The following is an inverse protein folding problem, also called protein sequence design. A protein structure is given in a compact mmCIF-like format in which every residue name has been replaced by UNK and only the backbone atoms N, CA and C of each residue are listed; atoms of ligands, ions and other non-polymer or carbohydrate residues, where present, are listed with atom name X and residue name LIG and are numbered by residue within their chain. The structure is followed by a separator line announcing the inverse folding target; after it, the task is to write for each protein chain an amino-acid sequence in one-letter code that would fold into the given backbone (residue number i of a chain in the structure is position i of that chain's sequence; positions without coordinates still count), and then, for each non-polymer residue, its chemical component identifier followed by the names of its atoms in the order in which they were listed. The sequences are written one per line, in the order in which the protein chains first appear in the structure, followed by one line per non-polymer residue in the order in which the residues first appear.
data_IF_719429258860
#
_entry.id   IF_719429258860
#
_cell.length_a   1.000
_cell.length_b   1.000
_cell.length_c   1.000
_cell.angle_alpha   90.00
_cell.angle_beta   90.00
_cell.angle_gamma   90.00
#
_symmetry.space_group_name_H-M   'P 1'
#
loop_
_entity.id
_entity.type
_entity.pdbx_description
1 polymer ?
#
# COMPACT_ATOMS: atom_id res chain seq x y z
N UNK A 1 -13.92 2.69 -6.18
CA UNK A 1 -12.16 2.88 -7.09
C UNK A 1 -11.55 2.14 -6.39
N UNK A 2 -10.85 1.74 -7.22
CA UNK A 2 -9.55 0.14 -6.71
C UNK A 2 -8.56 1.25 -6.71
N UNK A 3 -7.69 0.40 -5.54
CA UNK A 3 -6.17 0.86 -5.25
C UNK A 3 -5.30 -0.53 -4.96
N UNK A 4 -4.06 0.26 -5.35
CA UNK A 4 -2.94 -0.72 -5.09
C UNK A 4 -1.95 -0.33 -3.86
N UNK A 5 -1.55 -1.11 -3.07
CA UNK A 5 -0.41 -0.31 -1.63
C UNK A 5 0.77 -1.51 -2.00
N UNK A 6 1.80 -0.46 -2.87
CA UNK A 6 3.14 -1.31 -3.14
C UNK A 6 4.09 -1.58 -1.90
N UNK A 7 4.47 -2.70 -1.71
CA UNK A 7 5.48 -3.36 -0.52
C UNK A 7 6.48 -2.88 -1.39
N UNK A 8 7.61 -3.87 -0.22
CA UNK A 8 9.31 -3.93 -1.37
C UNK A 8 9.23 -4.92 -2.65
N UNK A 9 9.39 -4.09 -3.34
CA UNK A 9 9.45 -4.96 -5.05
C UNK A 9 8.03 -3.93 -5.97
N UNK A 10 7.57 -3.20 -5.12
CA UNK A 10 6.43 -2.21 -6.23
C UNK A 10 6.44 -0.98 -5.84
N UNK A 11 7.48 -0.65 -6.75
CA UNK A 11 7.36 0.96 -5.71
C UNK A 11 6.94 2.22 -6.74
N UNK A 12 7.18 1.98 -8.03
CA UNK A 12 6.14 3.06 -8.95
C UNK A 12 5.48 2.03 -10.16
N UNK A 13 4.37 2.96 -10.73
CA UNK A 13 3.56 2.52 -11.75
C UNK A 13 4.45 3.02 -13.00
N UNK A 14 5.50 3.44 -13.49
CA UNK A 14 6.24 3.96 -14.08
C UNK A 14 5.64 6.12 -14.50
N UNK A 15 6.15 6.26 -15.98
CA UNK A 15 6.14 7.71 -15.75
C UNK A 15 4.38 8.16 -16.14
N UNK A 16 3.65 7.06 -16.83
CA UNK A 16 2.36 7.73 -17.50
C UNK A 16 1.11 7.61 -16.06
N UNK A 17 1.32 8.33 -15.13
CA UNK A 17 0.47 8.95 -13.70
C UNK A 17 0.34 10.61 -13.73
N UNK A 18 -1.03 10.29 -12.96
CA UNK A 18 -1.45 11.55 -12.36
C UNK A 18 -1.11 11.69 -11.24
N UNK A 19 -0.24 12.67 -10.19
CA UNK A 19 -0.02 12.64 -8.73
C UNK A 19 -1.48 13.31 -8.40
N UNK A 20 -1.97 12.91 -7.52
CA UNK A 20 -2.48 13.08 -6.38
C UNK A 20 -2.32 13.31 -4.78
N UNK A 21 -1.99 14.66 -4.16
CA UNK A 21 -1.85 15.04 -2.56
C UNK A 21 -2.93 15.20 -1.73
N UNK A 22 -3.11 14.22 -0.69
CA UNK A 22 -4.52 13.82 -0.12
C UNK A 22 -4.12 14.34 1.34
N UNK A 23 -4.49 15.66 1.97
CA UNK A 23 -4.60 16.13 3.31
C UNK A 23 -5.33 15.58 3.94
N UNK A 24 -4.81 14.31 4.91
CA UNK A 24 -5.91 14.26 5.95
C UNK A 24 -5.89 14.18 7.47
N UNK A 25 -6.51 14.38 7.85
CA UNK A 25 -6.33 14.51 9.21
C UNK A 25 -4.79 14.31 10.42
N UNK A 26 -4.31 13.08 9.78
CA UNK A 26 -2.65 12.15 10.37
C UNK A 26 -1.70 12.82 9.52
N UNK A 27 -2.11 13.62 8.61
CA UNK A 27 -0.99 14.10 7.49
C UNK A 27 -1.38 13.62 6.05
N UNK A 28 0.19 14.31 5.04
CA UNK A 28 -0.24 14.29 3.77
C UNK A 28 0.41 12.87 3.18
N UNK A 29 -0.73 12.89 2.15
CA UNK A 29 0.01 11.42 1.44
C UNK A 29 -0.11 11.70 -0.06
N UNK A 30 0.33 11.03 -0.69
CA UNK A 30 1.00 11.34 -1.98
C UNK A 30 0.20 9.91 -2.50
N UNK A 31 -0.50 9.96 -3.64
CA UNK A 31 -0.96 9.21 -4.53
C UNK A 31 -0.56 9.21 -5.84
N UNK A 32 -0.98 8.24 -6.70
CA UNK A 32 -0.55 7.82 -7.86
C UNK A 32 -1.68 7.76 -8.66
N UNK A 33 -2.01 7.74 -9.77
CA UNK A 33 -3.59 7.53 -10.26
C UNK A 33 -2.57 6.94 -11.81
N UNK A 34 -3.12 5.72 -12.32
CA UNK A 34 -2.81 5.45 -13.54
C UNK A 34 -4.03 4.61 -13.85
N UNK A 35 -3.88 5.17 -15.50
CA UNK A 35 -5.25 4.79 -16.09
C UNK A 35 -4.88 3.27 -16.91
N UNK A 36 -5.78 1.83 -16.39
CA UNK A 36 -5.27 1.09 -16.64
C UNK A 36 -6.48 0.53 -17.76
N UNK A 37 -6.45 0.02 -19.02
CA UNK A 37 -7.67 -0.38 -19.97
C UNK A 37 -8.82 0.42 -19.69
N UNK A 38 -8.61 1.55 -19.53
CA UNK A 38 -10.04 3.13 -19.35
C UNK A 38 -10.31 2.86 -18.02
N UNK A 39 -9.80 2.10 -16.92
CA UNK A 39 -10.31 2.68 -15.82
C UNK A 39 -9.18 3.17 -14.22
N UNK A 40 -9.28 4.31 -14.08
CA UNK A 40 -8.44 5.09 -13.12
C UNK A 40 -8.80 3.93 -11.86
N UNK A 41 -6.85 3.64 -12.11
CA UNK A 41 -6.45 2.97 -10.53
C UNK A 41 -5.71 3.55 -9.82
N UNK A 42 -5.56 3.78 -8.16
CA UNK A 42 -4.92 4.09 -7.20
C UNK A 42 -3.94 3.43 -7.08
N UNK A 43 -2.57 3.98 -6.92
CA UNK A 43 -1.38 3.60 -6.24
C UNK A 43 -0.59 4.13 -5.03
N UNK A 44 -0.54 3.62 -4.52
CA UNK A 44 0.06 3.82 -3.07
C UNK A 44 1.22 3.23 -2.64
N UNK A 45 2.58 4.10 -2.48
CA UNK A 45 3.96 3.36 -2.23
C UNK A 45 4.10 3.35 -0.47
N UNK A 46 4.22 1.89 -0.12
CA UNK A 46 3.64 2.21 1.24
C UNK A 46 5.25 2.43 2.29
N UNK A 47 6.10 2.66 1.83
CA UNK A 47 7.40 2.98 2.05
C UNK A 47 7.71 4.39 1.33
N UNK A 48 7.39 5.09 0.70
CA UNK A 48 6.89 6.46 -0.07
C UNK A 48 8.18 6.03 -1.12
N UNK A 49 7.75 6.81 -2.27
CA UNK A 49 8.35 6.64 -3.36
C UNK A 49 9.99 6.13 -4.03
N UNK A 50 10.83 7.02 -2.47
CA UNK A 50 11.82 6.79 -2.97
C UNK A 50 12.67 4.89 -1.78
N UNK A 51 11.53 4.56 -1.39
CA UNK A 51 11.41 3.43 -0.20
C UNK A 51 12.30 3.79 0.96
N UNK A 52 12.32 5.04 1.69
CA UNK A 52 13.03 5.90 2.49
C UNK A 52 11.86 5.23 3.72
N UNK A 53 10.78 5.25 3.99
CA UNK A 53 10.03 4.96 5.02
C UNK A 53 9.84 3.59 5.29
N UNK A 54 10.82 3.26 6.98
CA UNK A 54 10.75 1.43 7.52
C UNK A 54 9.54 1.59 7.70
N UNK A 55 9.22 0.09 8.17
CA UNK A 55 7.51 -0.70 8.78
C UNK A 55 6.83 0.30 9.39
N UNK A 56 7.80 0.52 10.21
CA UNK A 56 7.47 1.23 12.32
C UNK A 56 7.15 2.66 11.87
N UNK A 57 7.72 3.42 10.96
CA UNK A 57 7.51 4.95 10.83
C UNK A 57 6.40 5.31 9.61
N UNK A 58 5.57 4.27 8.89
CA UNK A 58 4.68 4.10 8.47
C UNK A 58 3.36 4.85 8.44
N UNK A 59 2.91 5.86 8.22
CA UNK A 59 1.61 6.56 8.69
C UNK A 59 0.47 5.37 7.57
N UNK A 60 0.27 4.53 8.48
CA UNK A 60 -0.91 3.54 7.70
C UNK A 60 -2.06 4.95 8.40
N UNK A 61 -2.71 5.57 9.22
CA UNK A 61 -3.90 5.74 9.47
C UNK A 61 -4.13 6.95 8.34
N UNK A 62 -3.20 7.57 7.73
CA UNK A 62 -3.10 8.57 6.76
C UNK A 62 -3.20 8.30 5.62
N UNK A 63 -2.89 6.88 5.65
CA UNK A 63 -2.84 5.93 4.19
C UNK A 63 -4.51 5.76 3.82
N UNK A 64 -4.62 5.27 4.63
CA UNK A 64 -6.13 4.47 4.72
C UNK A 64 -7.04 5.68 4.51
N UNK A 65 -6.78 6.54 5.76
CA UNK A 65 -7.55 8.36 5.36
C UNK A 65 -7.81 8.09 3.85
N UNK A 66 -6.49 8.50 3.22
CA UNK A 66 -6.37 9.39 2.23
C UNK A 66 -7.39 8.61 1.09
N UNK A 67 -6.97 7.36 1.28
CA UNK A 67 -8.08 6.11 0.42
C UNK A 67 -9.34 6.08 0.37
N UNK A 68 -9.90 6.48 1.84
CA UNK A 68 -11.28 6.18 1.97
C UNK A 68 -11.72 7.49 1.74
N UNK A 69 -11.25 8.98 1.51
CA UNK A 69 -11.39 10.61 1.45
C UNK A 69 -11.76 10.27 -0.48
N UNK A 70 -11.14 9.96 -1.30
CA UNK A 70 -11.44 9.66 -2.50
C UNK A 70 -12.19 8.44 -3.25
N UNK A 71 -12.73 8.07 -2.51
CA UNK A 71 -13.50 7.39 -2.87
C UNK A 71 -13.26 5.63 -2.97
N UNK A 72 -11.97 5.17 -2.74
CA UNK A 72 -11.64 3.96 -3.33
C UNK A 72 -12.63 2.73 -2.31
N UNK A 73 -13.09 1.82 -2.62
CA UNK A 73 -13.78 0.51 -2.01
C UNK A 73 -12.80 -0.27 -1.69
N UNK A 74 -12.14 -0.76 -2.54
CA UNK A 74 -11.23 -1.86 -2.72
C UNK A 74 -9.74 -1.89 -2.96
N UNK A 75 -9.07 -2.30 -1.96
CA UNK A 75 -7.37 -2.14 -1.65
C UNK A 75 -6.87 -3.70 -2.41
N UNK A 76 -5.97 -3.63 -2.83
CA UNK A 76 -5.24 -4.69 -3.38
C UNK A 76 -3.43 -4.06 -2.75
N UNK A 77 -2.89 -4.89 -1.64
CA UNK A 77 -1.64 -4.48 -0.76
C UNK A 77 -0.68 -5.93 -0.85
N UNK A 78 0.40 -5.48 -1.45
CA UNK A 78 1.70 -6.21 -1.61
C UNK A 78 2.16 -6.37 -0.58
N UNK A 79 3.03 -7.95 0.25
CA UNK A 79 3.79 -7.76 0.93
C UNK A 79 5.06 -8.58 0.35
N UNK A 80 6.12 -8.46 1.02
CA UNK A 80 7.26 -9.88 0.97
C UNK A 80 7.38 -9.77 2.07
N UNK A 81 7.47 -11.29 1.90
CA UNK A 81 7.21 -12.06 3.37
C UNK A 81 8.24 -13.22 3.42
N UNK A 82 8.56 -13.73 4.37
CA UNK A 82 9.39 -15.14 4.61
C UNK A 82 8.63 -16.05 4.76
N UNK A 83 8.67 -17.43 4.24
CA UNK A 83 7.23 -18.48 5.05
C UNK A 83 8.11 -19.19 6.05
N UNK A 84 7.10 -19.41 6.85
CA UNK A 84 6.93 -20.24 7.84
C UNK A 84 6.27 -21.71 7.40
N UNK A 85 6.20 -21.57 6.19
CA UNK A 85 5.68 -23.26 5.95
C UNK A 85 6.41 -23.72 4.79
N UNK A 86 6.92 -24.89 4.67
CA UNK A 86 7.58 -25.93 3.75
C UNK A 86 6.99 -26.11 2.25
N UNK A 87 5.64 -26.19 2.46
CA UNK A 87 4.80 -26.35 1.47
C UNK A 87 5.09 -24.96 0.54
N UNK A 88 5.75 -23.76 0.92
CA UNK A 88 5.65 -22.55 -0.05
C UNK A 88 7.67 -22.24 0.00
N UNK A 89 7.50 -21.86 -1.43
CA UNK A 89 8.76 -21.79 -1.93
C UNK A 89 8.79 -20.52 -1.97
N UNK A 90 9.98 -19.69 -2.16
CA UNK A 90 10.02 -18.46 -3.16
C UNK A 90 9.33 -18.12 -4.17
N UNK A 91 9.31 -17.21 -4.72
CA UNK A 91 8.16 -17.06 -5.74
C UNK A 91 7.05 -17.29 -5.57
N UNK A 92 6.51 -18.06 -4.50
CA UNK A 92 4.76 -18.71 -4.91
C UNK A 92 4.82 -17.33 -4.31
N UNK A 93 2.46 -17.18 -4.89
CA UNK A 93 2.29 -16.21 -4.10
C UNK A 93 0.98 -16.72 -3.39
N UNK A 94 0.50 -15.97 -2.05
CA UNK A 94 -0.65 -16.58 -1.06
C UNK A 94 -1.45 -15.36 -0.91
N UNK A 95 -2.22 -15.53 -1.55
CA UNK A 95 -3.67 -14.56 -0.76
C UNK A 95 -3.89 -15.04 0.63
N UNK A 96 -3.63 -14.12 1.40
CA UNK A 96 -3.81 -14.55 2.85
C UNK A 96 -5.10 -14.16 3.38
N UNK A 97 -5.75 -14.98 4.59
CA UNK A 97 -7.31 -14.89 4.93
C UNK A 97 -6.89 -14.31 6.68
N UNK A 98 -6.60 -14.93 7.09
CA UNK A 98 -5.85 -14.41 8.34
C UNK A 98 -4.31 -13.76 8.41
N UNK A 99 -4.13 -13.22 9.92
CA UNK A 99 -3.19 -12.79 10.47
C UNK A 99 -2.92 -13.08 11.84
N UNK A 100 -1.83 -12.66 12.26
CA UNK A 100 -1.47 -12.47 14.04
C UNK A 100 -0.44 -11.59 14.07
N UNK A 101 -0.96 -10.42 15.05
CA UNK A 101 -0.17 -9.14 14.93
C UNK A 101 0.50 -9.05 16.44
N UNK A 102 1.70 -9.29 16.03
CA UNK A 102 2.91 -8.39 16.97
C UNK A 102 3.56 -7.28 16.81
N UNK A 103 2.92 -6.32 16.12
CA UNK A 103 3.46 -5.26 16.20
C UNK A 103 3.37 -4.67 17.29
N UNK A 104 4.22 -3.62 17.76
CA UNK A 104 3.93 -2.56 19.32
C UNK A 104 4.29 -1.43 18.95
N UNK A 105 4.52 -0.90 18.16
CA UNK A 105 5.12 0.78 18.46
C UNK A 105 4.20 1.60 17.76
N UNK A 106 2.98 1.27 16.85
CA UNK A 106 1.97 1.66 15.73
C UNK A 106 0.59 2.35 16.91
N UNK A 107 0.49 3.22 16.40
CA UNK A 107 -0.99 3.97 17.53
C UNK A 107 -2.18 2.98 17.45
N UNK A 108 -2.96 2.57 18.33
CA UNK A 108 -3.95 1.46 18.17
C UNK A 108 -4.90 2.89 17.48
N UNK A 109 -5.92 2.50 17.03
CA UNK A 109 -7.11 3.50 16.85
C UNK A 109 -8.57 2.72 17.25
#
# INVERSE_FOLDING_TARGET
MKAIIGGTGVYSTGDNKREKIVETKYGQVKLDIVNIDGEDIVFLARHGHSHSVPPHLINYRANMMALKEIGVDYIFATAAVGSCNKNYEPGDVVIIDDFIDFTKSRPIT
#
